data_IF_601291503799
#
_entry.id   IF_601291503799
#
_cell.length_a   1.000
_cell.length_b   1.000
_cell.length_c   1.000
_cell.angle_alpha   90.00
_cell.angle_beta   90.00
_cell.angle_gamma   90.00
#
_symmetry.space_group_name_H-M   'P 1'
#
loop_
_entity.id
_entity.type
_entity.pdbx_description
1 polymer ?
#
# COMPACT_ATOMS: atom_id res chain seq x y z
N UNK A 1 24.15 9.93 20.52
CA UNK A 1 23.08 9.36 19.79
C UNK A 1 22.62 10.57 18.10
N UNK A 2 22.71 10.69 17.61
CA UNK A 2 22.38 11.89 16.64
C UNK A 2 20.66 10.99 16.42
N UNK A 3 19.77 11.74 16.64
CA UNK A 3 18.16 11.92 16.28
C UNK A 3 18.42 12.11 14.81
N UNK A 4 18.08 11.54 14.22
CA UNK A 4 17.34 11.53 12.90
C UNK A 4 15.72 11.70 12.59
N UNK A 5 15.07 12.69 12.12
CA UNK A 5 13.87 12.89 12.03
C UNK A 5 13.10 12.66 10.63
N UNK A 6 12.05 11.57 10.52
CA UNK A 6 11.85 11.25 9.26
C UNK A 6 10.09 12.32 9.49
N UNK A 7 9.86 13.02 8.49
CA UNK A 7 8.88 13.84 8.64
C UNK A 7 7.40 13.15 8.35
N UNK A 8 6.85 13.12 9.07
CA UNK A 8 5.11 12.26 8.23
C UNK A 8 4.42 13.21 7.10
N UNK A 9 4.22 12.70 6.04
CA UNK A 9 4.04 13.13 4.91
C UNK A 9 2.19 13.80 5.04
N UNK A 10 1.63 15.07 4.43
CA UNK A 10 0.50 15.89 4.60
C UNK A 10 -0.16 15.69 3.46
N UNK A 11 -1.48 16.02 3.50
CA UNK A 11 -1.98 16.28 2.06
C UNK A 11 -2.87 17.30 2.23
N UNK A 12 -3.16 17.91 1.11
CA UNK A 12 -4.46 19.08 1.02
C UNK A 12 -5.66 18.65 1.20
N UNK A 13 -5.88 17.51 1.60
CA UNK A 13 -7.07 16.68 1.00
C UNK A 13 -7.83 16.30 2.54
N UNK A 14 -9.07 16.27 2.33
CA UNK A 14 -9.63 16.30 3.78
C UNK A 14 -9.49 14.72 4.48
N UNK A 15 -9.05 14.92 5.76
CA UNK A 15 -9.09 13.63 6.77
C UNK A 15 -10.78 13.52 7.07
N UNK A 16 -10.84 12.25 6.62
CA UNK A 16 -12.53 11.33 6.62
C UNK A 16 -12.33 10.34 7.44
N UNK A 17 -13.39 10.29 8.41
CA UNK A 17 -13.39 8.99 9.60
C UNK A 17 -14.16 7.89 9.25
N UNK A 18 -13.73 6.75 9.44
CA UNK A 18 -14.97 5.94 9.18
C UNK A 18 -16.17 5.52 10.25
N UNK A 19 -17.29 5.41 9.71
CA UNK A 19 -17.90 4.74 10.74
C UNK A 19 -18.01 3.62 11.34
N UNK A 20 -16.99 3.00 11.02
CA UNK A 20 -16.91 1.68 11.42
C UNK A 20 -15.47 1.69 12.61
N UNK A 21 -15.43 1.27 13.36
CA UNK A 21 -14.48 1.20 14.47
C UNK A 21 -14.03 -0.66 14.81
N UNK A 22 -14.21 -1.22 14.53
CA UNK A 22 -14.19 -2.64 15.06
C UNK A 22 -14.30 -3.78 13.80
N UNK A 23 -13.45 -4.46 13.63
CA UNK A 23 -14.44 -5.71 13.34
C UNK A 23 -14.46 -7.19 13.51
N UNK A 24 -15.93 -7.40 14.17
CA UNK A 24 -16.03 -8.89 14.73
C UNK A 24 -15.56 -10.31 14.15
N UNK A 25 -15.40 -10.24 12.79
CA UNK A 25 -15.29 -11.58 12.11
C UNK A 25 -13.37 -11.39 12.13
N UNK A 26 -12.96 -10.81 12.32
CA UNK A 26 -11.46 -10.52 12.29
C UNK A 26 -10.99 -12.53 12.96
N UNK A 27 -11.11 -12.49 14.23
CA UNK A 27 -10.59 -13.70 14.89
C UNK A 27 -11.03 -14.53 14.03
N UNK A 28 -12.14 -14.84 13.52
CA UNK A 28 -12.77 -16.22 12.89
C UNK A 28 -12.54 -16.34 11.83
N UNK A 29 -11.91 -15.20 11.26
CA UNK A 29 -11.48 -15.36 9.37
C UNK A 29 -9.62 -16.03 9.68
N UNK A 30 -9.00 -15.20 10.54
CA UNK A 30 -7.93 -15.52 11.32
C UNK A 30 -7.49 -17.23 11.32
N UNK A 31 -8.56 -17.67 11.95
CA UNK A 31 -8.71 -18.85 12.75
C UNK A 31 -9.00 -19.90 11.45
N UNK A 32 -10.18 -19.72 10.76
CA UNK A 32 -10.20 -20.14 10.03
C UNK A 32 -9.72 -20.81 8.44
N UNK A 33 -9.77 -20.01 7.80
CA UNK A 33 -8.91 -19.33 6.44
C UNK A 33 -7.32 -19.21 6.32
N UNK A 34 -6.88 -18.74 7.83
CA UNK A 34 -5.58 -18.71 7.90
C UNK A 34 -4.57 -19.42 8.72
N UNK A 35 -5.62 -20.75 8.93
CA UNK A 35 -5.23 -21.57 10.20
C UNK A 35 -3.81 -22.47 9.60
N UNK A 36 -3.38 -22.05 8.62
CA UNK A 36 -2.01 -22.64 7.75
C UNK A 36 -1.18 -21.95 8.22
N UNK A 37 -1.21 -20.31 8.84
CA UNK A 37 -0.35 -19.84 9.14
C UNK A 37 -0.09 -20.56 10.92
N UNK A 38 1.23 -20.34 11.22
CA UNK A 38 1.34 -20.81 12.66
C UNK A 38 0.84 -19.60 13.75
N UNK A 39 0.15 -20.49 14.55
CA UNK A 39 -0.84 -19.44 15.45
C UNK A 39 0.29 -18.09 16.41
N UNK A 40 1.43 -17.99 16.60
CA UNK A 40 2.04 -17.09 17.02
C UNK A 40 1.95 -15.91 15.98
N UNK A 41 2.09 -16.45 14.37
CA UNK A 41 1.96 -15.39 13.37
C UNK A 41 0.31 -15.13 13.09
N UNK A 42 -0.51 -15.80 13.37
CA UNK A 42 -1.92 -15.13 13.06
C UNK A 42 -2.06 -14.30 14.49
N UNK A 43 -1.97 -14.40 15.80
CA UNK A 43 -1.73 -13.31 16.72
C UNK A 43 -0.89 -12.29 16.63
N UNK A 44 -0.15 -12.15 16.06
CA UNK A 44 0.58 -11.05 15.62
C UNK A 44 -0.46 -10.43 14.28
N UNK A 45 -0.85 -10.87 13.70
CA UNK A 45 -1.99 -10.34 12.88
C UNK A 45 -3.12 -9.40 13.15
N UNK A 46 -3.64 -9.87 14.08
CA UNK A 46 -4.22 -9.80 15.27
C UNK A 46 -4.58 -8.85 15.77
N UNK A 47 -3.03 -8.64 16.40
CA UNK A 47 -2.38 -7.23 17.01
C UNK A 47 -2.23 -6.05 16.10
N UNK A 48 -2.05 -6.36 14.58
CA UNK A 48 -1.64 -5.42 13.90
C UNK A 48 -3.21 -4.54 13.68
N UNK A 49 -4.61 -4.78 13.76
CA UNK A 49 -5.28 -4.30 13.31
C UNK A 49 -5.58 -3.90 12.02
N UNK A 50 -5.95 -4.71 10.93
CA UNK A 50 -5.52 -4.80 9.66
C UNK A 50 -7.26 -4.25 8.59
N UNK A 51 -8.16 -4.45 9.96
CA UNK A 51 -9.22 -3.94 9.32
C UNK A 51 -9.07 -2.59 9.04
N UNK A 52 -8.31 -1.86 10.25
CA UNK A 52 -8.22 -0.16 10.25
C UNK A 52 -7.67 0.36 8.86
N UNK A 53 -6.70 0.04 8.31
CA UNK A 53 -6.26 0.43 7.16
C UNK A 53 -7.54 0.68 6.40
N UNK A 54 -8.35 -0.54 6.48
CA UNK A 54 -9.24 -1.01 5.14
C UNK A 54 -9.96 -0.01 5.52
N UNK A 55 -10.55 0.49 6.58
CA UNK A 55 -11.71 1.78 7.22
C UNK A 55 -10.74 2.80 7.53
N UNK A 56 -9.90 3.46 7.51
CA UNK A 56 -9.01 4.78 6.80
C UNK A 56 -8.96 4.83 5.33
N UNK A 57 -9.02 3.73 4.23
CA UNK A 57 -9.05 4.01 3.09
C UNK A 57 -10.22 4.29 2.33
N UNK A 58 -11.18 3.53 3.05
CA UNK A 58 -12.64 3.85 2.75
C UNK A 58 -13.81 4.61 3.47
N UNK A 59 -13.39 5.42 4.32
CA UNK A 59 -13.96 6.31 5.07
C UNK A 59 -15.44 6.46 5.01
N UNK A 60 -16.05 7.05 4.03
CA UNK A 60 -17.37 7.28 3.57
C UNK A 60 -18.13 5.61 3.30
N UNK A 61 -17.42 4.86 3.37
CA UNK A 61 -18.41 3.68 3.06
C UNK A 61 -19.30 3.04 4.15
N UNK A 62 -20.71 2.99 4.84
CA UNK A 62 -20.89 2.87 5.54
C UNK A 62 -21.89 1.36 5.26
N UNK A 63 -21.97 0.57 4.54
CA UNK A 63 -22.81 -0.29 4.33
C UNK A 63 -21.75 -1.53 4.64
N UNK A 64 -21.61 -2.66 5.27
CA UNK A 64 -21.16 -3.74 5.93
C UNK A 64 -21.01 -5.00 5.07
N UNK A 65 -22.27 -4.88 4.20
CA UNK A 65 -21.99 -5.72 2.85
C UNK A 65 -21.06 -5.43 1.57
N UNK A 66 -21.09 -4.00 1.55
CA UNK A 66 -20.24 -3.13 0.69
C UNK A 66 -18.86 -3.42 1.02
N UNK A 67 -18.19 -3.24 2.79
CA UNK A 67 -17.59 -3.04 3.18
C UNK A 67 -16.85 -4.45 3.37
N UNK A 68 -17.34 -5.46 3.47
CA UNK A 68 -16.68 -7.22 4.41
C UNK A 68 -16.14 -7.98 2.85
N UNK A 69 -16.43 -7.37 1.33
CA UNK A 69 -15.33 -8.05 0.55
C UNK A 69 -14.11 -7.59 0.34
N UNK A 70 -14.00 -5.59 0.77
CA UNK A 70 -12.78 -4.88 0.77
C UNK A 70 -12.01 -5.24 1.83
N UNK A 71 -12.87 -5.48 3.14
CA UNK A 71 -11.98 -6.41 4.24
C UNK A 71 -11.27 -7.53 3.81
N UNK A 72 -12.30 -8.43 3.34
CA UNK A 72 -11.27 -9.70 2.75
C UNK A 72 -10.08 -9.73 1.63
N UNK A 73 -10.30 -8.48 0.82
CA UNK A 73 -9.06 -8.47 -0.04
C UNK A 73 -8.01 -7.78 0.95
N UNK A 74 -8.25 -6.84 1.81
CA UNK A 74 -7.11 -6.33 2.47
C UNK A 74 -6.19 -7.75 3.26
N UNK A 75 -7.42 -8.44 3.99
CA UNK A 75 -6.24 -9.20 4.49
C UNK A 75 -5.80 -10.23 3.56
N UNK A 76 -6.68 -10.62 2.64
CA UNK A 76 -5.93 -10.98 1.80
C UNK A 76 -3.92 -10.61 1.36
N UNK A 77 -4.65 -9.44 0.84
CA UNK A 77 -3.21 -8.71 0.27
C UNK A 77 -1.98 -8.67 1.49
N UNK A 78 -2.65 -8.31 2.79
CA UNK A 78 -1.58 -8.21 3.55
C UNK A 78 -0.88 -9.32 3.92
N UNK A 79 -1.88 -10.51 3.97
CA UNK A 79 -1.03 -11.79 4.59
C UNK A 79 -0.41 -12.43 3.57
N UNK A 80 -0.93 -12.06 2.17
CA UNK A 80 -0.48 -12.95 0.63
C UNK A 80 0.98 -12.15 0.50
N UNK A 81 1.03 -11.43 0.93
CA UNK A 81 2.04 -10.61 0.39
C UNK A 81 3.27 -10.86 1.89
N UNK A 82 3.67 -10.80 3.02
CA UNK A 82 3.97 -11.81 3.91
C UNK A 82 4.61 -13.11 3.64
N UNK A 83 3.79 -14.13 3.19
CA UNK A 83 3.52 -15.13 2.76
C UNK A 83 4.48 -15.39 2.06
N UNK A 84 4.01 -14.92 0.73
CA UNK A 84 5.04 -15.28 -0.80
C UNK A 84 6.54 -14.57 -0.58
N UNK A 85 6.40 -13.76 0.60
CA UNK A 85 8.04 -13.16 0.48
C UNK A 85 9.04 -13.35 -0.36
N UNK A 86 9.93 -14.34 -0.14
CA UNK A 86 10.95 -14.62 -1.41
C UNK A 86 10.64 -15.93 -1.54
N UNK A 87 9.68 -16.25 -2.29
CA UNK A 87 8.86 -17.62 -2.78
C UNK A 87 10.19 -17.86 -3.71
N UNK A 88 10.32 -19.10 -4.42
CA UNK A 88 10.86 -19.18 -5.70
C UNK A 88 10.38 -19.07 -6.61
N UNK A 89 10.54 -18.69 -7.97
CA UNK A 89 9.90 -17.66 -9.10
C UNK A 89 8.64 -18.46 -9.58
N UNK A 90 9.01 -20.09 -9.78
CA UNK A 90 8.48 -21.00 -10.27
C UNK A 90 6.68 -21.55 -9.48
N UNK A 91 7.03 -21.29 -7.65
CA UNK A 91 6.01 -21.31 -6.89
C UNK A 91 5.05 -20.33 -7.11
N UNK A 92 5.76 -18.62 -6.62
CA UNK A 92 5.52 -17.32 -6.86
C UNK A 92 4.56 -17.01 -7.90
N UNK A 93 4.82 -17.92 -9.30
CA UNK A 93 4.05 -18.14 -10.13
C UNK A 93 2.75 -18.49 -10.53
N UNK A 94 3.40 -20.33 -10.27
CA UNK A 94 1.55 -20.97 -10.11
C UNK A 94 0.84 -20.38 -9.03
N UNK A 95 1.39 -19.55 -7.68
CA UNK A 95 0.31 -19.04 -6.77
C UNK A 95 0.00 -17.75 -7.38
N UNK A 96 0.65 -16.77 -8.10
CA UNK A 96 -0.24 -15.82 -9.31
C UNK A 96 -1.53 -16.25 -10.17
N UNK A 97 -1.04 -17.37 -11.06
CA UNK A 97 -1.62 -17.94 -12.08
C UNK A 97 -3.02 -18.36 -11.48
N UNK A 98 -2.87 -19.18 -9.67
CA UNK A 98 -4.00 -19.71 -9.29
C UNK A 98 -4.85 -18.74 -8.35
N UNK A 99 -4.05 -17.44 -8.23
CA UNK A 99 -5.18 -16.03 -7.48
C UNK A 99 -5.92 -15.86 -9.31
N UNK A 100 -5.54 -15.15 -10.13
CA UNK A 100 -6.21 -15.37 -11.16
C UNK A 100 -7.19 -16.35 -11.75
N UNK A 101 -6.67 -17.35 -11.63
CA UNK A 101 -8.11 -18.43 -12.04
C UNK A 101 -9.28 -18.27 -10.41
N UNK A 102 -8.87 -18.17 -9.77
CA UNK A 102 -10.23 -18.01 -8.61
C UNK A 102 -11.07 -16.69 -8.81
N UNK A 103 -10.23 -15.55 -9.45
CA UNK A 103 -10.66 -14.29 -9.83
C UNK A 103 -12.09 -14.55 -11.05
N UNK A 104 -11.47 -15.54 -12.00
CA UNK A 104 -12.11 -16.16 -12.78
C UNK A 104 -12.96 -17.16 -12.95
N UNK A 105 -13.43 -17.41 -11.77
CA UNK A 105 -14.55 -18.29 -11.50
C UNK A 105 -14.32 -19.50 -11.05
N UNK A 106 -12.91 -20.05 -10.68
CA UNK A 106 -12.46 -21.15 -10.65
C UNK A 106 -12.30 -21.43 -9.05
N UNK A 107 -13.46 -21.40 -8.43
CA UNK A 107 -13.65 -21.92 -6.93
C UNK A 107 -11.88 -22.45 -6.39
N UNK A 108 -11.72 -22.56 -4.86
CA UNK A 108 -10.45 -23.20 -4.57
C UNK A 108 -11.07 -24.97 -4.05
N UNK A 109 -10.50 -25.22 -4.07
CA UNK A 109 -10.12 -27.13 -3.72
C UNK A 109 -10.42 -27.00 -2.29
N UNK A 110 -10.98 -28.12 -1.72
CA UNK A 110 -11.02 -28.44 0.11
C UNK A 110 -9.34 -28.19 0.22
N UNK A 111 -8.75 -28.99 -0.02
CA UNK A 111 -7.15 -29.31 0.39
C UNK A 111 -6.38 -28.07 0.01
N UNK A 112 -7.02 -26.88 -0.27
CA UNK A 112 -5.87 -25.82 -1.13
C UNK A 112 -5.93 -24.68 0.47
N UNK A 113 -5.10 -24.01 0.51
CA UNK A 113 -5.03 -22.97 1.49
C UNK A 113 -6.05 -21.94 2.05
N UNK A 114 -6.21 -21.77 2.87
CA UNK A 114 -7.62 -21.04 3.27
C UNK A 114 -7.64 -19.35 2.69
N UNK A 115 -6.59 -19.03 2.60
CA UNK A 115 -6.36 -17.32 1.93
C UNK A 115 -7.15 -17.33 0.39
N UNK A 116 -7.40 -18.41 -0.66
CA UNK A 116 -7.92 -18.52 -1.47
C UNK A 116 -9.63 -18.63 -1.48
N UNK A 117 -9.83 -19.47 -0.20
CA UNK A 117 -11.06 -19.56 0.27
C UNK A 117 -11.77 -18.13 0.23
N UNK A 118 -10.87 -16.77 0.90
CA UNK A 118 -11.27 -15.55 1.01
C UNK A 118 -11.25 -14.91 0.18
N UNK A 119 -10.12 -15.19 -1.13
CA UNK A 119 -10.67 -14.35 -2.10
C UNK A 119 -11.67 -15.03 -3.45
N UNK A 120 -12.15 -16.22 -3.50
CA UNK A 120 -13.15 -16.69 -3.82
C UNK A 120 -14.46 -15.60 -3.19
N UNK A 121 -14.21 -15.45 -1.84
CA UNK A 121 -15.42 -15.43 -1.13
C UNK A 121 -15.81 -13.91 -1.44
N UNK A 122 -14.95 -12.96 -1.77
CA UNK A 122 -14.55 -11.44 -1.76
C UNK A 122 -15.48 -11.57 -3.06
N UNK A 123 -14.73 -12.73 -3.93
CA UNK A 123 -15.28 -12.15 -5.89
C UNK A 123 -16.71 -12.24 -5.65
N UNK A 124 -17.13 -13.68 -4.98
CA UNK A 124 -18.77 -13.71 -5.41
C UNK A 124 -19.55 -12.08 -4.27
N UNK A 125 -18.95 -11.90 -3.14
CA UNK A 125 -19.80 -10.98 -2.60
C UNK A 125 -19.73 -9.62 -3.83
N UNK A 126 -18.37 -9.74 -4.47
CA UNK A 126 -18.58 -8.05 -4.97
C UNK A 126 -19.34 -8.75 -6.37
N UNK A 127 -20.08 -9.54 -6.90
CA UNK A 127 -20.72 -9.98 -7.88
C UNK A 127 -22.20 -10.06 -7.20
N UNK A 128 -22.46 -10.42 -5.75
CA UNK A 128 -23.68 -9.88 -5.39
C UNK A 128 -24.18 -8.53 -4.87
N UNK A 129 -22.94 -8.18 -4.78
CA UNK A 129 -23.17 -6.34 -4.73
C UNK A 129 -23.33 -5.34 -5.90
N UNK A 130 -23.18 -6.20 -7.24
CA UNK A 130 -23.82 -5.54 -8.38
C UNK A 130 -22.52 -4.74 -8.77
N UNK A 131 -21.22 -5.57 -8.77
CA UNK A 131 -20.18 -5.16 -9.61
C UNK A 131 -20.08 -6.57 -10.85
N UNK A 132 -19.71 -5.56 -12.18
CA UNK A 132 -19.76 -6.16 -13.43
C UNK A 132 -18.70 -6.97 -13.58
N UNK A 133 -18.71 -8.03 -14.43
CA UNK A 133 -17.49 -9.19 -14.86
C UNK A 133 -16.76 -8.35 -15.59
N UNK A 134 -16.95 -7.31 -16.64
CA UNK A 134 -15.30 -6.48 -16.35
C UNK A 134 -14.29 -6.12 -15.44
N UNK A 135 -15.58 -5.39 -14.49
CA UNK A 135 -14.73 -5.25 -13.13
C UNK A 135 -13.73 -6.16 -12.30
N UNK A 136 -14.20 -7.29 -12.20
CA UNK A 136 -13.87 -8.69 -12.02
C UNK A 136 -12.44 -9.07 -12.57
N UNK A 137 -12.53 -9.11 -14.12
CA UNK A 137 -11.77 -9.34 -14.88
C UNK A 137 -10.56 -8.61 -14.49
N UNK A 138 -10.63 -7.23 -14.25
CA UNK A 138 -9.47 -5.90 -14.22
C UNK A 138 -8.64 -6.47 -12.78
N UNK A 139 -9.99 -6.83 -11.80
CA UNK A 139 -9.34 -6.87 -10.49
C UNK A 139 -8.12 -8.04 -10.51
N UNK A 140 -8.80 -9.19 -11.48
CA UNK A 140 -7.69 -10.43 -11.76
C UNK A 140 -6.09 -9.92 -12.17
N UNK A 141 -6.45 -9.06 -13.14
CA UNK A 141 -4.82 -8.87 -14.21
C UNK A 141 -4.26 -7.68 -13.21
N UNK A 142 -4.52 -7.02 -12.76
CA UNK A 142 -4.56 -6.81 -11.13
C UNK A 142 -3.17 -6.76 -10.45
N UNK A 143 -4.19 -7.95 -9.73
CA UNK A 143 -3.41 -8.74 -9.25
C UNK A 143 -2.29 -9.56 -9.73
N UNK A 144 -2.47 -10.23 -10.95
CA UNK A 144 -1.62 -10.46 -11.40
C UNK A 144 -0.24 -9.82 -11.92
N UNK A 145 -0.74 -8.48 -12.47
CA UNK A 145 0.65 -7.25 -12.28
C UNK A 145 0.97 -7.27 -11.40
N UNK A 146 0.22 -7.00 -9.91
CA UNK A 146 1.10 -7.17 -8.32
C UNK A 146 2.39 -7.92 -8.49
N UNK A 147 2.18 -9.23 -9.13
CA UNK A 147 2.83 -10.56 -9.07
C UNK A 147 4.26 -10.11 -10.34
N UNK A 148 3.61 -9.94 -11.32
CA UNK A 148 4.60 -10.22 -12.31
C UNK A 148 5.18 -9.18 -12.16
N UNK A 149 4.90 -7.92 -12.09
CA UNK A 149 5.66 -6.14 -12.40
C UNK A 149 6.16 -5.77 -10.71
N UNK A 150 5.58 -6.41 -10.30
CA UNK A 150 6.18 -6.11 -8.71
C UNK A 150 7.11 -6.80 -8.09
N UNK A 151 6.22 -8.31 -7.08
CA UNK A 151 6.49 -9.07 -6.76
C UNK A 151 8.15 -9.61 -6.98
N UNK A 152 7.61 -10.15 -8.41
CA UNK A 152 8.70 -11.25 -9.08
C UNK A 152 9.74 -10.16 -9.44
N UNK A 153 10.03 -8.47 -10.51
CA UNK A 153 10.84 -7.39 -10.18
C UNK A 153 11.45 -7.08 -8.67
N UNK A 154 11.20 -7.19 -7.99
CA UNK A 154 11.75 -7.07 -6.93
C UNK A 154 12.76 -7.85 -5.95
N UNK A 155 12.06 -9.44 -6.92
CA UNK A 155 13.33 -10.09 -6.16
C UNK A 155 14.51 -10.50 -6.34
N UNK A 156 15.06 -9.96 -7.27
CA UNK A 156 16.64 -9.91 -8.12
C UNK A 156 17.25 -9.21 -7.27
N UNK A 157 16.40 -7.70 -6.82
CA UNK A 157 17.48 -7.10 -6.29
C UNK A 157 17.50 -7.43 -4.57
N UNK A 158 16.15 -7.68 -3.74
CA UNK A 158 16.47 -8.77 -2.88
C UNK A 158 17.45 -9.82 -1.88
N UNK A 159 17.90 -10.38 -3.49
CA UNK A 159 18.43 -11.65 -4.08
C UNK A 159 19.95 -11.63 -3.70
N UNK A 160 20.04 -10.31 -4.26
CA UNK A 160 21.64 -9.60 -4.83
C UNK A 160 21.95 -8.31 -3.73
N UNK A 161 20.87 -8.43 -2.58
CA UNK A 161 21.23 -6.75 -2.20
C UNK A 161 22.08 -5.61 -2.73
N UNK A 162 21.41 -5.70 -4.05
CA UNK A 162 21.52 -4.41 -4.84
C UNK A 162 20.50 -3.23 -4.72
N UNK A 163 20.43 -2.06 -4.93
CA UNK A 163 19.39 -0.81 -5.39
C UNK A 163 19.07 -0.90 -6.34
N UNK A 164 18.07 -0.12 -6.80
CA UNK A 164 17.40 -0.29 -8.52
C UNK A 164 17.89 1.20 -8.43
N UNK A 165 18.19 2.13 -9.52
CA UNK A 165 17.76 3.33 -9.75
C UNK A 165 16.44 3.94 -9.25
N UNK A 166 15.56 5.16 -9.10
CA UNK A 166 14.81 5.62 -8.37
C UNK A 166 13.92 5.41 -9.51
N UNK A 167 14.22 5.76 -10.90
CA UNK A 167 13.18 5.40 -11.88
C UNK A 167 12.69 3.95 -11.72
N UNK A 168 13.42 2.73 -12.12
CA UNK A 168 13.30 1.82 -11.57
C UNK A 168 12.83 1.37 -10.47
N UNK A 169 12.72 1.61 -8.86
CA UNK A 169 12.02 1.66 -7.68
C UNK A 169 10.90 2.23 -7.96
N UNK A 170 10.99 3.14 -9.03
CA UNK A 170 8.87 3.89 -8.81
C UNK A 170 8.40 2.96 -9.59
N UNK A 171 8.95 2.34 -11.52
CA UNK A 171 7.74 1.60 -11.92
C UNK A 171 7.98 0.00 -11.16
N UNK A 172 8.46 -0.32 -10.50
CA UNK A 172 8.59 -1.58 -9.35
C UNK A 172 7.66 -1.40 -8.38
N UNK A 173 7.50 -0.34 -7.85
CA UNK A 173 6.54 0.06 -6.41
C UNK A 173 5.24 0.50 -6.85
N UNK A 174 5.17 1.40 -7.95
CA UNK A 174 4.13 1.54 -8.59
C UNK A 174 2.78 -0.06 -8.37
N UNK A 175 3.36 -1.53 -8.98
CA UNK A 175 3.22 -2.34 -8.28
C UNK A 175 3.26 -3.35 -7.32
N UNK A 176 4.48 -3.44 -7.15
CA UNK A 176 4.40 -4.13 -5.78
C UNK A 176 3.92 -3.76 -4.53
N UNK A 177 3.49 -2.50 -4.36
CA UNK A 177 2.68 -1.97 -3.09
C UNK A 177 1.42 -2.54 -3.09
N UNK A 178 0.99 -2.99 -4.16
CA UNK A 178 -0.65 -3.60 -4.49
C UNK A 178 -1.46 -2.47 -4.74
N UNK A 179 -1.21 -1.29 -4.66
CA UNK A 179 -2.38 -0.35 -5.00
C UNK A 179 -3.42 -0.15 -6.02
N UNK A 180 -2.79 -0.35 -7.44
CA UNK A 180 -3.67 -0.76 -8.05
C UNK A 180 -5.15 -1.94 -8.05
N UNK A 181 -4.60 -2.94 -7.34
CA UNK A 181 -5.93 -3.59 -6.60
C UNK A 181 -6.65 -2.72 -6.04
N UNK A 182 -6.16 -2.23 -4.52
CA UNK A 182 -7.16 -0.89 -4.07
C UNK A 182 -7.80 0.24 -4.27
N UNK A 183 -6.75 0.43 -5.49
CA UNK A 183 -7.82 1.74 -6.31
C UNK A 183 -8.97 1.17 -7.13
N UNK A 184 -8.70 0.15 -7.40
CA UNK A 184 -10.11 -0.58 -8.19
C UNK A 184 -10.90 -0.51 -6.89
N UNK A 185 -10.76 -1.02 -6.02
CA UNK A 185 -11.92 -1.52 -5.07
C UNK A 185 -12.51 -0.02 -4.54
N UNK A 186 -12.32 1.36 -4.83
CA UNK A 186 -13.24 2.49 -4.59
C UNK A 186 -14.18 2.54 -5.74
N UNK A 187 -14.57 1.68 -6.35
CA UNK A 187 -15.31 1.42 -7.18
C UNK A 187 -16.35 0.71 -6.70
N UNK A 188 -15.56 -0.16 -6.10
CA UNK A 188 -16.62 -1.15 -5.22
C UNK A 188 -17.19 -0.19 -3.88
N UNK A 189 -16.35 0.13 -3.46
CA UNK A 189 -16.80 1.29 -2.20
C UNK A 189 -17.55 2.21 -2.70
N UNK A 190 -18.06 2.59 -3.79
CA UNK A 190 -19.38 3.65 -4.26
C UNK A 190 -20.31 2.64 -5.00
N UNK A 191 -20.41 1.39 -5.05
CA UNK A 191 -21.26 0.71 -5.54
C UNK A 191 -21.25 0.93 -7.22
N UNK A 192 -20.29 1.03 -8.03
CA UNK A 192 -20.52 1.26 -9.07
C UNK A 192 -18.99 1.60 -10.13
N UNK A 193 -18.81 0.34 -11.00
CA UNK A 193 -17.55 0.68 -12.00
C UNK A 193 -17.72 1.91 -12.46
N UNK A 194 -16.44 2.32 -13.06
CA UNK A 194 -16.15 2.87 -13.74
C UNK A 194 -16.22 2.60 -15.20
N UNK A 195 -16.75 3.16 -16.53
CA UNK A 195 -16.89 2.58 -17.77
C UNK A 195 -15.71 2.62 -17.91
N UNK A 196 -15.77 1.52 -19.49
CA UNK A 196 -14.10 0.99 -18.96
C UNK A 196 -13.23 2.46 -19.87
N UNK A 197 -13.79 3.38 -21.07
CA UNK A 197 -13.23 4.32 -21.69
C UNK A 197 -12.72 5.07 -20.77
N UNK A 198 -13.50 5.68 -19.47
CA UNK A 198 -12.97 6.57 -18.39
C UNK A 198 -12.21 6.11 -17.49
N UNK A 199 -12.35 4.55 -17.32
CA UNK A 199 -11.03 4.13 -16.41
C UNK A 199 -9.61 3.70 -17.51
N UNK A 200 -9.79 3.98 -18.65
CA UNK A 200 -8.71 3.82 -19.24
C UNK A 200 -8.20 5.24 -19.99
N UNK A 201 -9.09 6.29 -19.61
CA UNK A 201 -9.06 7.11 -19.93
C UNK A 201 -7.32 8.02 -19.50
N UNK A 202 -6.51 8.57 -20.33
CA UNK A 202 -4.91 8.67 -19.99
C UNK A 202 -4.61 9.57 -18.73
N UNK A 203 -5.83 10.48 -18.27
CA UNK A 203 -5.72 11.16 -16.76
C UNK A 203 -6.17 10.73 -15.60
N UNK A 204 -6.86 9.59 -15.75
CA UNK A 204 -7.19 8.93 -14.94
C UNK A 204 -6.36 7.55 -14.69
N UNK A 205 -5.64 7.16 -15.84
CA UNK A 205 -4.59 6.29 -15.59
C UNK A 205 -3.53 7.02 -14.81
N UNK A 206 -3.13 8.02 -15.12
CA UNK A 206 -2.16 8.79 -14.68
C UNK A 206 -2.32 8.78 -12.96
N UNK A 207 -4.03 9.56 -12.77
CA UNK A 207 -4.25 9.66 -11.52
C UNK A 207 -3.92 8.23 -10.40
N UNK A 208 -4.21 7.33 -10.98
CA UNK A 208 -4.24 5.86 -10.41
C UNK A 208 -2.33 5.61 -10.04
N UNK A 209 -1.73 6.04 -10.87
CA UNK A 209 -0.30 5.51 -11.22
C UNK A 209 0.17 6.41 -9.93
N UNK A 210 0.20 7.27 -10.09
CA UNK A 210 0.28 8.80 -8.83
C UNK A 210 0.16 8.37 -7.54
N UNK A 211 -1.50 7.81 -7.02
CA UNK A 211 -1.49 7.13 -6.05
C UNK A 211 -0.85 6.01 -5.70
N UNK A 212 -0.78 5.36 -6.03
CA UNK A 212 0.00 3.87 -6.16
C UNK A 212 1.46 4.43 -5.61
N UNK A 213 2.17 5.41 -6.47
CA UNK A 213 3.26 5.46 -6.34
C UNK A 213 3.52 6.77 -4.69
N UNK A 214 2.21 7.36 -4.30
CA UNK A 214 2.28 8.27 -2.56
C UNK A 214 2.09 7.23 -2.43
N UNK A 215 1.49 6.20 -2.23
CA UNK A 215 1.07 5.12 -1.14
C UNK A 215 2.22 4.34 -0.72
N UNK A 216 3.45 3.97 -1.80
CA UNK A 216 4.76 3.51 -1.84
C UNK A 216 5.19 4.35 -0.81
N UNK A 217 5.86 5.13 -0.98
CA UNK A 217 6.55 6.74 -0.28
C UNK A 217 5.46 6.60 0.96
N UNK A 218 4.49 6.73 1.08
CA UNK A 218 3.75 6.56 2.47
C UNK A 218 4.59 5.19 3.67
N UNK A 219 4.32 4.42 2.27
CA UNK A 219 4.86 3.04 3.27
C UNK A 219 6.04 2.83 3.53
N UNK A 220 7.24 3.24 2.76
CA UNK A 220 8.23 3.25 2.90
C UNK A 220 9.11 3.83 4.07
N UNK A 221 8.36 5.71 4.26
CA UNK A 221 8.39 6.44 5.22
C UNK A 221 8.29 5.71 6.73
N UNK A 222 6.89 5.38 6.47
CA UNK A 222 6.66 4.41 8.22
C UNK A 222 7.61 3.30 8.32
N UNK A 223 8.19 2.19 7.17
CA UNK A 223 8.52 1.65 7.56
C UNK A 223 10.11 1.47 7.77
N UNK A 224 10.57 3.04 7.03
CA UNK A 224 12.33 2.68 7.48
C UNK A 224 12.88 2.50 8.47
N UNK A 225 12.03 2.76 9.68
CA UNK A 225 12.87 2.18 10.72
C UNK A 225 13.26 0.46 11.17
N UNK A 226 12.03 -0.34 10.39
CA UNK A 226 11.69 -2.25 10.55
C UNK A 226 13.13 -1.83 9.22
N UNK A 227 13.24 -1.50 8.24
CA UNK A 227 14.11 -1.94 7.12
C UNK A 227 15.30 -1.49 6.94
N UNK A 228 15.91 -0.13 8.19
CA UNK A 228 17.41 -0.11 7.98
C UNK A 228 17.17 -1.40 9.05
N UNK A 229 16.84 -1.96 9.41
CA UNK A 229 17.00 -3.00 10.46
C UNK A 229 17.26 -4.55 9.99
N UNK A 230 16.77 -4.86 8.86
CA UNK A 230 16.66 -5.52 8.15
C UNK A 230 17.42 -5.43 7.15
N UNK A 231 17.92 -6.75 6.60
CA UNK A 231 19.05 -7.44 5.75
C UNK A 231 18.55 -7.87 4.29
N UNK A 232 18.97 -7.03 3.16
CA UNK A 232 18.47 -7.54 1.65
C UNK A 232 17.33 -6.35 1.97
N UNK A 233 16.85 -5.71 2.59
CA UNK A 233 15.52 -4.84 2.39
C UNK A 233 16.23 -3.75 1.15
N UNK A 234 15.75 -3.18 0.03
CA UNK A 234 16.54 -2.85 -1.37
C UNK A 234 15.30 -1.73 -1.58
N UNK A 235 14.37 -1.81 -1.24
CA UNK A 235 13.07 -1.22 -2.28
C UNK A 235 12.40 -0.28 -1.33
N UNK A 236 13.29 1.05 -0.73
CA UNK A 236 12.71 1.36 0.20
C UNK A 236 13.29 3.41 -0.29
N UNK A 237 12.41 4.00 -0.80
CA UNK A 237 12.88 5.14 -1.70
C UNK A 237 13.99 5.87 -0.86
N UNK A 238 13.88 5.93 0.49
CA UNK A 238 14.76 6.60 0.96
C UNK A 238 16.81 6.40 1.11
N UNK A 239 16.48 4.44 1.10
CA UNK A 239 17.93 3.79 0.32
C UNK A 239 18.08 4.21 -0.58
N UNK A 240 17.33 4.20 -1.42
CA UNK A 240 17.18 4.03 -2.79
C UNK A 240 17.84 5.55 -3.34
N UNK A 241 17.69 6.67 -2.53
CA UNK A 241 18.19 8.26 -2.63
C UNK A 241 19.01 8.03 -1.67
N UNK A 242 19.81 7.62 -1.00
CA UNK A 242 20.38 7.25 -0.49
C UNK A 242 21.99 7.07 -1.02
N UNK A 243 21.59 5.86 -1.71
CA UNK A 243 22.52 4.85 -3.07
C UNK A 243 22.92 5.70 -4.11
N UNK A 244 21.80 6.16 -5.15
CA UNK A 244 21.95 6.59 -6.15
C UNK A 244 22.76 7.86 -5.87
N UNK A 245 22.45 8.68 -5.36
CA UNK A 245 22.98 10.56 -4.95
C UNK A 245 23.94 10.24 -3.79
N UNK A 246 24.50 9.17 -3.47
CA UNK A 246 25.21 9.31 -2.33
C UNK A 246 25.43 10.61 -1.26
N UNK A 247 24.14 10.39 -0.60
CA UNK A 247 23.66 11.45 0.20
C UNK A 247 23.72 10.82 1.67
N UNK A 248 23.86 11.29 3.33
CA UNK A 248 23.51 11.03 4.11
C UNK A 248 21.99 10.70 4.42
N UNK A 249 21.19 10.10 5.02
CA UNK A 249 19.97 9.65 5.50
C UNK A 249 19.47 10.85 5.52
N UNK A 250 19.26 12.03 6.64
CA UNK A 250 18.77 13.08 6.46
C UNK A 250 17.82 13.77 4.81
N UNK A 251 19.61 13.85 4.05
CA UNK A 251 19.51 14.40 2.56
C UNK A 251 18.28 13.70 2.24
N UNK A 252 18.72 12.31 1.74
CA UNK A 252 17.73 11.18 1.52
C UNK A 252 16.33 11.62 1.73
N UNK A 253 16.08 11.57 3.22
CA UNK A 253 14.26 11.52 3.60
C UNK A 253 13.69 12.60 3.08
N UNK A 254 14.70 13.85 3.22
CA UNK A 254 14.47 15.61 1.83
C UNK A 254 13.86 15.57 0.52
N UNK A 255 14.88 14.65 -0.23
CA UNK A 255 15.00 14.74 -1.02
C UNK A 255 13.46 13.21 -1.29
N UNK A 256 13.34 12.60 -1.04
CA UNK A 256 12.40 11.36 -1.13
C UNK A 256 10.97 12.02 -0.93
N UNK A 257 10.83 13.14 0.00
CA UNK A 257 9.88 13.68 0.91
C UNK A 257 9.03 14.55 -0.78
N UNK A 258 10.31 15.38 -1.42
CA UNK A 258 10.27 16.48 -2.74
C UNK A 258 9.70 15.29 -3.66
N UNK A 259 10.05 14.41 -3.66
CA UNK A 259 9.62 13.40 -5.08
C UNK A 259 8.05 13.61 -4.55
N UNK A 260 8.14 12.67 -3.52
CA UNK A 260 6.47 12.63 -2.99
C UNK A 260 5.37 13.94 -3.25
N UNK A 261 6.02 15.20 -2.49
CA UNK A 261 5.22 16.38 -3.02
C UNK A 261 4.75 16.77 -4.06
N UNK A 262 5.82 16.65 -5.21
CA UNK A 262 5.82 16.68 -6.62
C UNK A 262 4.34 16.05 -7.23
N UNK A 263 4.05 14.17 -7.11
CA UNK A 263 3.41 13.44 -7.32
C UNK A 263 1.87 14.08 -6.61
N UNK A 264 1.83 14.49 -5.26
CA UNK A 264 1.06 15.17 -4.78
C UNK A 264 0.16 16.54 -5.63
N UNK A 265 1.09 17.09 -5.76
CA UNK A 265 0.69 18.42 -6.72
C UNK A 265 0.39 18.33 -8.16
N UNK A 266 0.62 17.35 -8.81
CA UNK A 266 0.20 16.60 -10.08
C UNK A 266 -1.10 16.00 -10.14
N UNK A 267 -1.29 15.05 -9.18
CA UNK A 267 -2.88 14.73 -9.09
C UNK A 267 -3.64 15.95 -8.56
N UNK A 268 -3.64 16.75 -7.71
CA UNK A 268 -4.31 18.39 -7.91
C UNK A 268 -3.87 18.89 -9.27
N UNK A 269 -2.90 19.26 -9.83
CA UNK A 269 -3.18 19.78 -11.32
C UNK A 269 -3.64 19.08 -12.45
N UNK A 270 -3.68 17.59 -12.15
CA UNK A 270 -4.55 16.48 -13.07
C UNK A 270 -5.88 16.62 -12.64
N UNK A 271 -6.80 16.81 -11.70
CA UNK A 271 -7.63 16.96 -11.53
C UNK A 271 -8.80 18.20 -11.69
N UNK A 272 -7.48 19.47 -11.56
CA UNK A 272 -8.35 20.99 -11.87
C UNK A 272 -8.48 20.89 -13.42
N UNK A 273 -8.10 19.85 -14.27
CA UNK A 273 -7.85 20.61 -15.60
C UNK A 273 -8.50 18.85 -16.18
N UNK A 274 -9.43 18.49 -15.58
CA UNK A 274 -9.43 17.02 -16.39
C UNK A 274 -10.85 17.74 -17.67
N UNK A 275 -11.10 16.58 -18.69
CA UNK A 275 -11.90 17.28 -19.33
C UNK A 275 -13.66 16.63 -19.47
N UNK A 276 -14.21 17.26 -19.91
CA UNK A 276 -15.44 17.09 -19.87
C UNK A 276 -15.89 15.68 -19.83
N UNK A 277 -16.27 14.81 -18.83
CA UNK A 277 -16.77 13.31 -18.90
C UNK A 277 -18.65 12.85 -19.45
N UNK A 278 -18.98 14.61 -19.28
CA UNK A 278 -21.05 14.53 -19.98
C UNK A 278 -21.42 13.72 -18.85
N UNK A 279 -21.97 12.89 -18.97
CA UNK A 279 -23.04 12.35 -18.33
C UNK A 279 -22.47 11.37 -16.94
N UNK A 280 -21.06 11.72 -16.99
CA UNK A 280 -20.65 10.39 -16.47
C UNK A 280 -19.27 11.16 -15.03
N UNK A 281 -19.41 12.73 -15.43
CA UNK A 281 -19.01 13.60 -14.37
C UNK A 281 -18.88 13.75 -12.71
N UNK A 282 -20.16 13.64 -12.66
CA UNK A 282 -20.42 13.34 -11.56
C UNK A 282 -19.54 12.42 -10.67
N UNK A 283 -19.72 11.00 -11.52
CA UNK A 283 -19.38 9.73 -11.02
C UNK A 283 -17.66 9.60 -11.04
N UNK A 284 -16.69 10.81 -11.86
CA UNK A 284 -15.52 11.19 -11.63
C UNK A 284 -14.64 11.59 -10.62
N UNK A 285 -15.83 12.66 -10.60
CA UNK A 285 -15.57 13.74 -9.39
C UNK A 285 -15.65 12.84 -7.73
N UNK A 286 -16.41 12.15 -7.92
CA UNK A 286 -16.88 11.14 -6.41
C UNK A 286 -15.84 9.79 -6.65
N UNK A 287 -15.57 9.71 -7.69
CA UNK A 287 -14.04 9.39 -7.50
C UNK A 287 -12.91 9.52 -7.29
N UNK A 288 -12.70 10.71 -8.07
CA UNK A 288 -11.37 11.60 -7.66
C UNK A 288 -11.82 11.69 -5.87
N UNK A 289 -12.64 12.20 -5.21
CA UNK A 289 -12.66 12.62 -3.83
C UNK A 289 -12.30 11.34 -3.19
N UNK A 290 -12.72 9.92 -3.40
CA UNK A 290 -12.39 8.75 -3.06
C UNK A 290 -10.88 8.38 -2.85
N UNK A 291 -9.89 8.37 -3.84
CA UNK A 291 -9.16 8.89 -3.80
C UNK A 291 -8.40 9.30 -3.57
N UNK A 292 -8.55 10.55 -3.15
CA UNK A 292 -8.05 11.46 -2.44
C UNK A 292 -7.78 11.60 -0.84
N UNK A 293 -9.04 10.94 -0.21
CA UNK A 293 -9.53 11.04 0.99
C UNK A 293 -8.92 9.25 1.38
N UNK A 294 -8.77 8.61 0.23
CA UNK A 294 -7.76 7.11 0.93
C UNK A 294 -6.38 7.49 0.46
N UNK A 295 -5.79 8.59 0.38
CA UNK A 295 -4.29 8.25 0.24
C UNK A 295 -4.14 9.25 1.89
N UNK A 296 -5.00 10.28 2.02
CA UNK A 296 -5.04 10.70 3.30
C UNK A 296 -5.15 9.91 4.92
N UNK A 297 -6.11 8.51 4.55
CA UNK A 297 -6.70 8.08 5.40
C UNK A 297 -6.20 6.59 5.68
N UNK A 298 -5.04 6.13 4.25
CA UNK A 298 -3.53 4.94 4.76
C UNK A 298 -2.25 5.85 5.38
N UNK A 299 -2.34 6.98 5.08
CA UNK A 299 -1.52 7.91 5.86
C UNK A 299 -1.89 8.18 7.67
N UNK A 300 -3.27 8.56 7.67
CA UNK A 300 -3.61 8.13 9.63
C UNK A 300 -3.53 6.84 9.74
N UNK A 301 -3.44 6.35 9.10
CA UNK A 301 -3.19 4.44 9.40
C UNK A 301 -2.07 4.32 10.39
N UNK A 302 -1.22 4.83 9.23
CA UNK A 302 0.30 4.56 9.50
C UNK A 302 0.72 5.11 10.99
N UNK A 303 -0.14 6.61 11.27
CA UNK A 303 0.56 7.09 12.72
C UNK A 303 -0.51 7.47 13.53
N UNK A 304 -1.75 7.12 13.25
CA UNK A 304 -2.48 7.56 14.28
C UNK A 304 -3.57 6.33 14.65
N UNK A 305 -3.88 5.40 13.95
CA UNK A 305 -4.49 4.46 14.18
C UNK A 305 -3.81 3.11 15.34
N UNK A 306 -2.81 3.55 15.98
CA UNK A 306 -1.98 2.91 16.41
C UNK A 306 -1.98 1.15 16.48
N UNK A 307 -1.71 0.99 15.09
CA UNK A 307 -1.21 0.30 14.52
C UNK A 307 -0.11 -0.53 15.38
N UNK A 308 0.18 -1.85 15.36
CA UNK A 308 1.63 -2.82 15.91
C UNK A 308 1.90 -2.99 14.57
N UNK A 309 1.61 -3.11 13.18
CA UNK A 309 2.66 -3.19 12.11
C UNK A 309 3.54 -2.34 12.07
N UNK A 310 3.91 -1.42 12.01
CA UNK A 310 5.67 -0.88 11.90
C UNK A 310 5.75 -0.77 13.52
N UNK A 311 5.67 -1.05 14.66
CA UNK A 311 6.35 -1.40 16.00
C UNK A 311 7.01 -2.45 16.46
N UNK A 312 7.84 -2.47 17.42
CA UNK A 312 8.63 -3.58 17.86
C UNK A 312 7.71 -4.94 18.27
N UNK A 313 6.56 -4.89 18.54
CA UNK A 313 5.49 -5.50 19.34
C UNK A 313 5.17 -6.17 17.98
N UNK A 314 4.85 -5.22 16.89
CA UNK A 314 4.37 -6.30 15.68
C UNK A 314 5.76 -7.13 14.56
N UNK A 315 6.91 -6.78 15.14
CA UNK A 315 8.40 -6.91 14.23
C UNK A 315 9.25 -6.91 15.28
N UNK A 316 9.69 -8.22 14.36
CA UNK A 316 11.50 -8.70 15.26
C UNK A 316 11.89 -6.99 14.84
N UNK A 317 12.26 -6.10 16.00
CA UNK A 317 13.45 -4.98 15.22
C UNK A 317 14.74 -5.43 15.79
N UNK A 318 15.18 -5.78 14.16
CA UNK A 318 16.85 -5.84 14.34
C UNK A 318 17.15 -4.73 15.08
N UNK A 319 18.51 -4.34 15.52
CA UNK A 319 18.89 -2.98 16.18
C UNK A 319 19.91 -2.65 14.57
N UNK A 320 19.48 -1.53 14.23
CA UNK A 320 20.31 -0.69 13.20
C UNK A 320 21.97 -0.38 13.52
N UNK A 321 22.57 -0.86 12.88
CA UNK A 321 24.42 -0.41 13.05
C UNK A 321 25.04 -2.00 13.89
N UNK A 322 26.24 -1.54 13.23
CA UNK A 322 27.16 -2.63 14.33
C UNK A 322 27.59 -1.88 15.24
N UNK A 323 27.71 -2.25 16.99
CA UNK A 323 27.60 -1.84 18.09
C UNK A 323 28.11 -0.28 18.31
N UNK A 324 28.54 0.08 17.42
CA UNK A 324 28.82 1.76 17.38
C UNK A 324 27.93 3.15 17.12
N UNK A 325 27.07 2.90 16.99
CA UNK A 325 25.69 3.85 16.17
C UNK A 325 24.68 3.34 15.97
N UNK A 326 23.88 3.41 17.36
CA UNK A 326 22.29 3.18 17.09
C UNK A 326 21.71 4.73 16.56
N UNK A 327 21.22 4.54 15.85
CA UNK A 327 20.77 5.70 14.76
C UNK A 327 19.15 5.79 15.72
N UNK A 328 18.83 6.61 16.50
CA UNK A 328 17.36 7.35 16.99
C UNK A 328 16.61 7.52 16.08
N UNK A 329 15.93 6.97 15.40
CA UNK A 329 14.62 7.59 14.18
C UNK A 329 13.31 8.19 14.86
N UNK A 330 13.31 9.42 14.79
CA UNK A 330 12.19 10.12 15.24
C UNK A 330 10.88 10.44 14.27
N UNK A 331 10.18 9.31 14.15
CA UNK A 331 8.75 10.16 13.24
C UNK A 331 8.00 10.75 14.16
N UNK A 332 7.82 12.20 13.07
CA UNK A 332 6.58 13.05 13.91
C UNK A 332 6.34 13.84 12.51
N UNK A 333 5.11 15.05 13.07
CA UNK A 333 5.12 15.70 12.45
C UNK A 333 6.13 17.00 12.45
N UNK A 334 6.51 17.61 11.19
CA UNK A 334 7.60 19.09 11.68
C UNK A 334 6.99 19.99 10.66
N UNK A 335 7.31 21.41 10.73
CA UNK A 335 6.94 22.00 10.31
C UNK A 335 8.22 21.93 8.53
N UNK A 336 7.84 21.84 7.81
CA UNK A 336 8.57 21.31 6.37
C UNK A 336 9.56 22.75 6.23
N UNK A 337 9.09 23.78 6.01
CA UNK A 337 9.58 24.47 5.66
C UNK A 337 11.09 24.66 6.35
N UNK A 338 11.07 25.18 7.57
CA UNK A 338 11.83 25.15 8.85
C UNK A 338 12.98 23.68 8.81
N UNK A 339 12.60 22.66 8.86
CA UNK A 339 13.30 21.35 8.72
C UNK A 339 13.98 21.52 7.86
N UNK A 340 13.39 21.61 6.33
CA UNK A 340 14.91 21.70 5.35
C UNK A 340 15.60 22.97 5.13
N UNK A 341 14.71 24.16 5.60
CA UNK A 341 16.05 25.43 5.49
C UNK A 341 17.26 24.96 7.06
N UNK A 342 16.97 23.82 8.11
CA UNK A 342 17.97 23.18 8.86
C UNK A 342 18.90 22.65 8.38
N UNK A 343 18.56 21.74 7.87
CA UNK A 343 19.50 20.54 6.84
C UNK A 343 20.18 21.26 6.06
N UNK A 344 19.88 22.20 5.39
CA UNK A 344 21.08 22.80 4.72
C UNK A 344 22.02 23.63 5.34
N UNK A 345 21.53 24.30 6.32
CA UNK A 345 22.39 24.87 7.52
C UNK A 345 23.29 24.21 7.89
N UNK A 346 22.92 23.35 8.55
CA UNK A 346 23.86 21.61 9.08
C UNK A 346 24.66 21.28 8.07
N UNK A 347 24.62 21.41 7.11
CA UNK A 347 25.81 20.90 6.04
C UNK A 347 26.75 21.67 5.38
N UNK A 348 26.70 23.37 5.94
CA UNK A 348 27.30 24.19 6.09
C UNK A 348 28.28 24.03 6.86
N UNK A 349 28.59 23.07 7.90
CA UNK A 349 29.37 23.51 9.39
C UNK A 349 30.18 22.08 9.29
N UNK A 350 30.20 21.32 8.25
CA UNK A 350 31.47 19.93 8.00
C UNK A 350 32.37 20.10 7.15
#
# INVERSE_FOLDING_TARGET
>A
MKTVYVPIPSYPWPRVFSPFTEFPEEEKWLKEDYGFLEEKTRNRYGKQQLYDFVFNMWPVTSNPEIMRPILRCGYYHTIMDDYVGIMPLDELKAFADRTYEIMLEKDPQPDEIGIFRQMAAARKEWIANGMPLFWIERMAREFQEYFTYGVMEETPFKLSNTYPSIGRYLLIRMYSIGQKVFVNLTEAAMGQALPVHIHEHPAMNRLRELQSMIIAIQNDFASIRKELATDNETLNIILVVMHEYKVPLEEAIAESLKIHDEMVREIDSITTCLPDFGFYQEMVEDYIYHVKIMIHGLNAFYYESGTKRYTQEGFAIAKYGTDEQSLDLEIKHVDREYWIKNLKNNNKLV
#
